data_IF_012304530564
#
_entry.id   IF_012304530564
#
_cell.length_a   1.000
_cell.length_b   1.000
_cell.length_c   1.000
_cell.angle_alpha   90.00
_cell.angle_beta   90.00
_cell.angle_gamma   90.00
#
_symmetry.space_group_name_H-M   'P 1'
#
loop_
_entity.id
_entity.type
_entity.pdbx_description
1 polymer ?
#
# COMPACT_ATOMS: atom_id res chain seq x y z
N UNK A 1 -10.07 -3.21 -12.54
CA UNK A 1 -10.54 -2.13 -12.53
C UNK A 1 -10.06 -1.03 -13.74
N UNK A 2 -10.74 0.53 -14.25
CA UNK A 2 -10.73 0.98 -15.52
C UNK A 2 -9.82 1.97 -15.31
N UNK A 3 -8.56 1.66 -16.29
CA UNK A 3 -7.59 2.93 -15.88
C UNK A 3 -7.74 3.43 -17.56
N UNK A 4 -7.96 4.40 -17.85
CA UNK A 4 -7.59 5.08 -19.10
C UNK A 4 -6.20 5.18 -19.58
N UNK A 5 -5.87 4.43 -21.04
CA UNK A 5 -5.09 4.60 -21.44
C UNK A 5 -3.67 5.64 -21.35
N UNK A 6 -4.09 6.85 -21.39
CA UNK A 6 -3.44 8.11 -20.67
C UNK A 6 -3.42 8.69 -19.67
N UNK A 7 -2.73 8.48 -18.24
CA UNK A 7 -3.00 8.60 -16.60
C UNK A 7 -1.65 9.88 -16.71
N UNK A 8 -1.95 11.42 -15.97
CA UNK A 8 -1.19 12.25 -15.82
C UNK A 8 -0.03 11.51 -14.70
N UNK A 9 0.03 10.94 -14.12
CA UNK A 9 1.08 10.39 -13.68
C UNK A 9 2.15 9.69 -14.01
N UNK A 10 3.24 9.48 -13.28
CA UNK A 10 4.27 9.06 -14.15
C UNK A 10 4.43 7.84 -13.89
N UNK A 11 4.55 7.00 -15.13
CA UNK A 11 4.33 5.20 -15.05
C UNK A 11 5.74 4.65 -14.06
N UNK A 12 6.43 5.22 -13.95
CA UNK A 12 7.57 4.24 -13.14
C UNK A 12 7.09 4.60 -11.63
N UNK A 13 6.32 6.14 -11.09
CA UNK A 13 6.33 6.41 -9.88
C UNK A 13 5.34 5.04 -9.49
N UNK A 14 4.06 5.23 -10.57
CA UNK A 14 3.18 4.16 -10.52
C UNK A 14 3.09 3.28 -10.18
N UNK A 15 4.28 2.38 -10.85
CA UNK A 15 4.78 1.18 -11.11
C UNK A 15 5.23 0.74 -9.97
N UNK A 16 5.64 2.00 -9.27
CA UNK A 16 6.77 1.57 -8.34
C UNK A 16 5.69 1.12 -6.63
N UNK A 17 4.86 2.74 -7.04
CA UNK A 17 3.83 2.13 -5.97
C UNK A 17 3.00 0.78 -5.76
N UNK A 18 2.28 0.50 -6.53
CA UNK A 18 1.93 -0.64 -7.04
C UNK A 18 2.34 -2.10 -6.25
N UNK A 19 3.36 -2.47 -7.23
CA UNK A 19 4.56 -3.01 -7.09
C UNK A 19 4.84 -2.97 -5.14
N UNK A 20 5.15 -2.20 -5.07
CA UNK A 20 5.86 -1.97 -3.27
C UNK A 20 4.83 -2.53 -2.35
N UNK A 21 3.61 -1.69 -2.65
CA UNK A 21 2.18 -2.40 -1.86
C UNK A 21 1.95 -3.40 -1.69
N UNK A 22 2.25 -4.53 -3.21
CA UNK A 22 1.51 -5.47 -3.12
C UNK A 22 2.65 -6.98 -2.70
N UNK A 23 4.17 -6.72 -3.09
CA UNK A 23 5.06 -6.93 -2.12
C UNK A 23 5.20 -7.01 -0.37
N UNK A 24 4.70 -5.90 0.16
CA UNK A 24 4.60 -5.51 1.36
C UNK A 24 3.21 -6.79 1.91
N UNK A 25 2.22 -5.95 1.11
CA UNK A 25 0.66 -6.85 1.57
C UNK A 25 1.28 -8.43 1.23
N UNK A 26 2.19 -9.17 0.19
CA UNK A 26 2.52 -10.32 0.69
C UNK A 26 3.20 -10.80 1.58
N UNK A 27 4.32 -10.11 2.01
CA UNK A 27 5.11 -10.27 2.77
C UNK A 27 4.39 -10.70 4.17
N UNK A 28 3.73 -9.78 4.37
CA UNK A 28 3.07 -9.38 5.93
C UNK A 28 2.07 -10.87 5.65
N UNK A 29 1.28 -10.82 4.59
CA UNK A 29 -0.29 -12.58 4.85
C UNK A 29 0.86 -13.32 5.32
N UNK A 30 1.65 -14.01 4.21
CA UNK A 30 2.06 -14.80 4.14
C UNK A 30 2.89 -15.20 5.81
N UNK A 31 3.13 -14.58 6.75
CA UNK A 31 3.15 -14.80 8.11
C UNK A 31 2.46 -14.27 8.47
N UNK A 32 0.26 -14.58 8.21
CA UNK A 32 -0.58 -14.57 9.12
C UNK A 32 -0.80 -16.36 9.12
N UNK A 33 -1.43 -16.41 10.02
CA UNK A 33 -1.64 -17.62 10.32
C UNK A 33 -2.59 -18.53 8.75
N UNK A 34 -2.36 -19.82 8.83
CA UNK A 34 -2.46 -20.60 7.80
C UNK A 34 -4.01 -20.59 7.84
N UNK A 35 -4.81 -20.64 6.90
CA UNK A 35 -6.06 -20.27 6.27
C UNK A 35 -6.65 -18.71 6.25
N UNK A 36 -5.61 -17.84 7.21
CA UNK A 36 -6.23 -16.90 7.35
C UNK A 36 -5.61 -15.66 6.56
N UNK A 37 -4.75 -16.12 5.58
CA UNK A 37 -3.37 -15.23 4.02
C UNK A 37 -4.32 -14.85 3.39
N UNK A 38 -4.80 -13.55 3.30
CA UNK A 38 -5.52 -12.85 2.42
C UNK A 38 -4.72 -11.13 2.04
N UNK A 39 -4.72 -11.21 0.34
CA UNK A 39 -4.11 -9.96 0.08
C UNK A 39 -5.85 -9.20 -0.65
N UNK A 40 -5.74 -8.31 -1.01
CA UNK A 40 -6.84 -7.96 -1.62
C UNK A 40 -6.35 -5.90 -2.20
N UNK A 41 -6.37 -5.92 -3.22
CA UNK A 41 -5.81 -4.92 -4.46
C UNK A 41 -6.78 -4.61 -4.73
N UNK A 42 -7.36 -3.01 -4.71
CA UNK A 42 -7.98 -2.41 -5.89
C UNK A 42 -7.67 -1.02 -6.55
N UNK A 43 -7.17 -1.46 -7.43
CA UNK A 43 -6.92 0.35 -8.14
C UNK A 43 -8.13 0.89 -9.08
N UNK A 44 -8.45 2.17 -9.03
CA UNK A 44 -9.70 2.73 -9.86
C UNK A 44 -9.38 3.84 -9.95
N UNK A 45 -9.89 4.48 -10.95
CA UNK A 45 -9.53 5.81 -11.56
C UNK A 45 -11.16 6.54 -11.42
N UNK A 46 -11.56 7.47 -10.89
CA UNK A 46 -12.69 8.25 -10.44
C UNK A 46 -12.38 9.71 -10.49
N UNK A 47 -12.88 10.82 -11.38
CA UNK A 47 -12.93 12.21 -11.34
C UNK A 47 -11.46 12.54 -11.37
N UNK A 48 -10.55 12.19 -12.34
CA UNK A 48 -9.19 12.23 -12.63
C UNK A 48 -8.33 11.64 -11.76
N UNK A 49 -8.51 11.08 -10.65
CA UNK A 49 -7.85 10.38 -9.55
C UNK A 49 -7.77 9.11 -9.61
N UNK A 50 -6.67 8.50 -9.35
CA UNK A 50 -6.15 7.00 -9.04
C UNK A 50 -6.57 6.73 -7.66
N UNK A 51 -7.00 5.87 -7.54
CA UNK A 51 -7.64 5.71 -6.03
C UNK A 51 -6.82 3.95 -5.78
N UNK A 52 -6.19 3.89 -4.36
CA UNK A 52 -5.23 2.36 -4.52
C UNK A 52 -5.91 2.13 -3.35
N UNK A 53 -6.39 1.16 -3.04
CA UNK A 53 -6.58 0.40 -1.95
C UNK A 53 -6.11 -1.18 -1.72
N UNK A 54 -5.04 -1.23 -0.68
CA UNK A 54 -4.62 -2.53 -0.26
C UNK A 54 -4.88 -2.70 0.96
N UNK A 55 -4.91 -3.70 1.16
CA UNK A 55 -5.68 -5.06 2.59
C UNK A 55 -4.88 -6.15 2.04
N UNK A 56 -4.44 -6.71 3.68
CA UNK A 56 -3.91 -7.74 3.89
C UNK A 56 -4.12 -7.81 5.31
N UNK A 57 -3.99 -9.13 5.56
CA UNK A 57 -3.97 -9.93 7.19
C UNK A 57 -2.21 -9.78 7.51
N UNK A 58 -1.88 -10.25 8.49
CA UNK A 58 -0.34 -10.07 9.03
C UNK A 58 -0.12 -11.52 10.38
N UNK A 59 0.81 -11.47 10.66
CA UNK A 59 1.13 -12.51 11.72
C UNK A 59 1.55 -11.37 12.91
N UNK A 60 1.97 -10.40 12.91
CA UNK A 60 2.49 -9.16 13.84
C UNK A 60 1.89 -8.08 13.43
N UNK A 61 0.73 -7.38 14.33
CA UNK A 61 0.30 -5.99 13.97
C UNK A 61 1.86 -4.97 13.46
N UNK A 62 2.19 -4.13 12.81
CA UNK A 62 2.56 -3.42 12.61
C UNK A 62 3.15 -2.48 13.19
N UNK A 63 4.17 -1.77 14.23
CA UNK A 63 3.77 -0.92 14.71
C UNK A 63 3.76 0.46 14.02
N UNK A 64 3.13 1.29 15.02
CA UNK A 64 2.58 2.57 13.90
C UNK A 64 2.89 3.92 14.73
N UNK A 65 3.53 4.89 13.59
CA UNK A 65 3.67 6.03 15.24
C UNK A 65 3.41 6.77 13.50
N UNK A 66 2.85 8.22 14.37
CA UNK A 66 2.04 9.35 13.51
C UNK A 66 1.10 8.83 11.99
N UNK A 67 0.67 7.37 12.48
CA UNK A 67 -0.29 7.09 10.88
C UNK A 67 0.45 6.32 10.18
N UNK A 68 2.04 5.77 10.75
CA UNK A 68 3.10 5.18 9.55
C UNK A 68 3.52 3.80 10.60
N UNK A 69 3.70 2.97 9.42
CA UNK A 69 4.03 1.26 10.28
C UNK A 69 5.90 2.06 10.39
N UNK A 70 6.51 1.49 11.18
CA UNK A 70 7.63 1.81 11.76
C UNK A 70 8.25 0.31 11.82
N UNK A 71 9.54 0.61 10.99
CA UNK A 71 10.76 -0.95 10.56
C UNK A 71 10.83 -1.22 12.53
N UNK A 72 10.54 -2.74 12.59
CA UNK A 72 11.15 -3.01 13.77
C UNK A 72 12.43 -3.75 13.22
N UNK A 73 12.77 -4.08 12.17
CA UNK A 73 14.32 -4.24 11.70
C UNK A 73 14.36 -3.93 10.76
N UNK A 74 15.57 -3.97 11.19
CA UNK A 74 16.54 -3.53 8.94
C UNK A 74 16.34 -3.86 7.88
N UNK A 75 16.00 -3.45 7.20
CA UNK A 75 15.21 -3.65 5.80
C UNK A 75 13.58 -3.58 5.96
N UNK A 76 13.35 -3.68 6.57
CA UNK A 76 11.59 -3.59 6.88
C UNK A 76 10.97 -2.21 6.63
N UNK A 77 10.13 -1.83 6.07
CA UNK A 77 9.64 -0.53 6.39
C UNK A 77 9.55 0.17 5.06
N UNK A 78 10.69 -0.10 4.39
CA UNK A 78 11.37 0.75 3.13
C UNK A 78 10.79 0.74 2.24
N UNK A 79 9.56 -0.16 2.08
CA UNK A 79 8.70 -0.17 1.24
C UNK A 79 7.58 1.10 1.51
N UNK A 80 6.77 0.92 2.50
CA UNK A 80 6.13 1.82 2.79
C UNK A 80 6.09 3.40 3.03
N UNK A 81 7.70 3.98 2.99
CA UNK A 81 8.49 4.60 2.80
C UNK A 81 8.78 4.94 1.26
N UNK A 82 8.90 3.89 1.19
CA UNK A 82 9.37 4.65 -0.56
C UNK A 82 7.64 4.72 -1.62
N UNK A 83 6.74 3.95 -1.19
CA UNK A 83 5.39 4.15 -1.51
C UNK A 83 4.94 5.77 -1.20
N UNK A 84 4.93 6.13 0.26
CA UNK A 84 4.58 7.62 1.07
C UNK A 84 5.30 8.49 0.01
N UNK A 85 6.33 8.31 -0.15
CA UNK A 85 7.37 8.93 -1.26
C UNK A 85 6.88 9.87 -2.75
N UNK A 86 6.93 7.96 -3.56
CA UNK A 86 6.39 8.04 -4.75
C UNK A 86 5.03 8.93 -4.85
N UNK A 87 4.39 8.07 -3.75
CA UNK A 87 2.54 8.84 -3.89
C UNK A 87 2.47 10.70 -3.72
N UNK A 88 3.69 10.69 -2.77
CA UNK A 88 4.14 12.64 -2.82
C UNK A 88 4.06 12.82 -4.21
N UNK A 89 5.62 12.53 -4.98
CA UNK A 89 5.91 12.84 -5.96
C UNK A 89 4.55 13.05 -7.22
N UNK A 90 3.71 12.37 -6.87
CA UNK A 90 2.56 12.44 -8.12
C UNK A 90 1.33 13.10 -7.51
N UNK A 91 1.79 14.26 -6.30
CA UNK A 91 0.95 15.20 -5.97
C UNK A 91 -0.23 14.57 -5.40
N UNK A 92 -0.03 13.55 -4.39
CA UNK A 92 -1.45 12.40 -3.92
C UNK A 92 -1.06 12.37 -2.16
N UNK A 93 -2.02 11.41 -2.03
CA UNK A 93 -1.75 11.53 -0.73
C UNK A 93 -2.28 10.02 -0.10
N UNK A 94 -1.78 9.56 0.98
CA UNK A 94 -1.68 7.94 1.23
C UNK A 94 -1.82 8.05 2.73
N UNK A 95 -2.53 6.65 3.13
CA UNK A 95 -2.54 6.56 4.42
C UNK A 95 -2.44 5.32 5.12
N UNK A 96 -2.16 5.07 5.93
CA UNK A 96 -2.02 3.41 6.38
C UNK A 96 -3.06 3.19 7.69
N UNK A 97 -3.38 2.34 7.86
CA UNK A 97 -4.30 2.01 9.41
C UNK A 97 -4.16 0.53 9.73
N UNK A 98 -4.57 0.21 10.74
CA UNK A 98 -4.77 -1.29 11.31
C UNK A 98 -6.22 -0.76 11.41
N UNK A 99 -7.29 -2.23 11.02
CA UNK A 99 -8.37 -2.41 10.74
C UNK A 99 -8.44 -3.95 11.55
N UNK A 100 -8.55 -4.09 12.67
CA UNK A 100 -8.73 -5.83 13.59
C UNK A 100 -7.38 -6.56 12.95
N UNK A 101 -7.98 -7.56 12.08
CA UNK A 101 -6.97 -8.37 11.58
C UNK A 101 -5.89 -8.19 10.16
N UNK A 102 -6.42 -6.31 9.92
CA UNK A 102 -6.00 -5.87 8.48
C UNK A 102 -5.07 -5.25 8.72
N UNK A 103 -3.70 -4.75 7.83
CA UNK A 103 -3.52 -3.91 7.28
C UNK A 103 -3.85 -2.88 6.32
N UNK A 104 -4.37 -1.87 5.91
CA UNK A 104 -4.71 -1.32 4.93
C UNK A 104 -3.64 0.14 4.29
N UNK A 105 -3.70 -0.06 3.04
CA UNK A 105 -3.12 0.92 2.49
C UNK A 105 -3.93 1.79 1.98
N UNK A 106 -4.48 3.24 1.72
CA UNK A 106 -5.22 3.83 0.84
C UNK A 106 -4.39 5.07 0.20
N UNK A 107 -4.35 5.38 -0.85
CA UNK A 107 -3.89 6.21 -1.63
C UNK A 107 -4.42 6.62 -2.70
N UNK A 108 -4.66 7.80 -2.71
CA UNK A 108 -4.85 9.24 -3.75
C UNK A 108 -3.94 9.85 -4.82
N UNK A 109 -3.93 9.34 -5.56
CA UNK A 109 -2.68 9.99 -7.16
C UNK A 109 -3.23 10.88 -7.83
#
# INVERSE_FOLDING_TARGET
AAVPETVHVGDVDLFSVVSNALDNAIAAASAAPEGKRFVDLDLRYEDGQLLLLVSNTFGRAPHMVDGMPVAQHTGHGFGTKSIMLAVERMNGNCQFRINGDRFELRAVM
#
